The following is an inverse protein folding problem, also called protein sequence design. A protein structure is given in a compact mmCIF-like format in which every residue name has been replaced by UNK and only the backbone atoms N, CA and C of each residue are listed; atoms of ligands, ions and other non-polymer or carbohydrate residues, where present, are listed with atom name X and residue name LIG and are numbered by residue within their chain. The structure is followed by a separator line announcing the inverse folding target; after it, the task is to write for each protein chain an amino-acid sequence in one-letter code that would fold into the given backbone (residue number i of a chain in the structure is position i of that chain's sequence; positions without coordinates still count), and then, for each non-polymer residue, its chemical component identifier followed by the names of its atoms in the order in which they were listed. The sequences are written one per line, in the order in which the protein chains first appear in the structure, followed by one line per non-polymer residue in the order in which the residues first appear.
data_IF_069149739353
#
_entry.id   IF_069149739353
#
_cell.length_a   1.000
_cell.length_b   1.000
_cell.length_c   1.000
_cell.angle_alpha   90.00
_cell.angle_beta   90.00
_cell.angle_gamma   90.00
#
_symmetry.space_group_name_H-M   'P 1'
#
loop_
_entity.id
_entity.type
_entity.pdbx_description
1 polymer ?
#
# COMPACT_ATOMS: atom_id res chain seq x y z
N UNK A 1 -15.39 -3.46 -14.78
CA UNK A 1 -14.20 -4.33 -14.25
C UNK A 1 -13.40 -3.38 -13.75
N UNK A 2 -12.61 -3.16 -14.77
CA UNK A 2 -10.94 -2.69 -14.90
C UNK A 2 -11.02 -1.35 -14.33
N UNK A 3 -11.66 -0.73 -15.55
CA UNK A 3 -12.38 0.54 -15.75
C UNK A 3 -13.29 1.46 -14.29
N UNK A 4 -13.97 0.18 -13.67
CA UNK A 4 -14.66 0.59 -12.09
C UNK A 4 -13.13 0.61 -11.19
N UNK A 5 -12.49 0.00 -11.05
CA UNK A 5 -11.00 -0.37 -10.33
C UNK A 5 -10.26 1.00 -10.88
N UNK A 6 -10.27 1.39 -11.93
CA UNK A 6 -9.40 2.55 -12.59
C UNK A 6 -10.19 3.71 -11.75
N UNK A 7 -11.43 3.86 -11.89
CA UNK A 7 -12.34 5.03 -11.25
C UNK A 7 -12.28 4.65 -9.19
N UNK A 8 -12.08 3.80 -9.14
CA UNK A 8 -12.06 3.62 -7.62
C UNK A 8 -10.75 4.01 -6.74
N UNK A 9 -9.90 3.68 -7.79
CA UNK A 9 -8.28 4.97 -7.24
C UNK A 9 -8.40 5.77 -7.33
N UNK A 10 -8.45 6.57 -8.11
CA UNK A 10 -8.98 8.04 -8.64
C UNK A 10 -9.40 8.91 -7.24
N UNK A 11 -10.81 7.93 -7.23
CA UNK A 11 -11.61 8.34 -6.40
C UNK A 11 -10.86 7.98 -4.67
N UNK A 12 -10.26 7.32 -4.65
CA UNK A 12 -9.80 6.73 -3.38
C UNK A 12 -8.81 7.91 -2.75
N UNK A 13 -7.91 8.58 -3.60
CA UNK A 13 -6.59 9.23 -3.79
C UNK A 13 -6.16 10.41 -4.45
N UNK A 14 -6.08 11.97 -3.99
CA UNK A 14 -6.34 12.43 -5.29
C UNK A 14 -4.46 12.36 -6.23
N UNK A 15 -4.68 11.80 -7.26
CA UNK A 15 -3.17 11.74 -8.00
C UNK A 15 -2.41 12.82 -9.08
N UNK A 16 -2.60 14.02 -8.90
CA UNK A 16 -2.52 14.87 -9.56
C UNK A 16 -0.84 14.50 -10.38
N UNK A 17 -0.51 14.35 -11.77
CA UNK A 17 0.78 14.20 -12.58
C UNK A 17 0.89 12.74 -12.60
N UNK A 18 0.37 11.73 -11.49
CA UNK A 18 0.82 10.30 -11.71
C UNK A 18 0.08 9.97 -13.60
N UNK A 19 1.07 8.91 -14.34
CA UNK A 19 0.67 8.75 -15.43
C UNK A 19 -0.31 8.00 -15.38
N UNK A 20 -1.34 8.11 -16.38
CA UNK A 20 -2.43 7.46 -17.05
C UNK A 20 -2.52 5.84 -16.90
N UNK A 21 -1.40 5.26 -17.48
CA UNK A 21 -0.83 4.21 -17.44
C UNK A 21 -0.31 3.20 -16.78
N UNK A 22 0.19 3.87 -15.37
CA UNK A 22 0.38 3.81 -14.46
C UNK A 22 -0.76 3.41 -13.92
N UNK A 23 -1.61 4.40 -13.13
CA UNK A 23 -3.45 4.40 -13.00
C UNK A 23 -3.83 2.99 -13.21
N UNK A 24 -3.93 2.82 -14.35
CA UNK A 24 -4.40 1.25 -15.20
C UNK A 24 -3.87 0.25 -15.15
N UNK A 25 -2.37 0.00 -14.92
CA UNK A 25 -1.60 -1.08 -14.57
C UNK A 25 -2.01 -1.11 -12.40
N UNK A 26 -2.20 -0.52 -12.01
CA UNK A 26 -2.60 -1.04 -10.57
C UNK A 26 -4.22 -1.06 -10.65
N UNK A 27 -5.15 -0.39 -11.36
CA UNK A 27 -6.58 -1.31 -11.23
C UNK A 27 -6.06 -2.38 -11.70
N UNK A 28 -5.84 -2.66 -13.13
CA UNK A 28 -5.89 -4.18 -13.37
C UNK A 28 -5.14 -4.74 -12.19
N UNK A 29 -3.86 -4.95 -11.62
CA UNK A 29 -3.59 -5.58 -10.80
C UNK A 29 -4.79 -5.83 -9.25
N UNK A 30 -5.22 -4.28 -9.25
CA UNK A 30 -6.13 -4.31 -7.54
C UNK A 30 -7.24 -6.03 -8.33
N UNK A 31 -7.67 -5.13 -9.41
CA UNK A 31 -8.68 -6.73 -10.00
C UNK A 31 -8.51 -7.99 -9.88
N UNK A 32 -6.78 -8.57 -10.16
CA UNK A 32 -6.52 -9.68 -10.09
C UNK A 32 -6.41 -9.79 -8.68
N UNK A 33 -5.71 -9.04 -7.97
CA UNK A 33 -5.23 -9.61 -6.21
C UNK A 33 -6.80 -9.48 -5.72
N UNK A 34 -8.33 -8.99 -6.00
CA UNK A 34 -9.60 -8.86 -5.58
C UNK A 34 -9.99 -10.42 -5.83
N UNK A 35 -9.87 -10.61 -7.19
CA UNK A 35 -10.07 -12.10 -7.80
C UNK A 35 -9.46 -13.44 -7.37
N UNK A 36 -8.43 -13.00 -7.26
CA UNK A 36 -7.61 -14.25 -6.79
C UNK A 36 -7.76 -14.20 -4.62
N UNK A 37 -7.73 -13.26 -4.40
CA UNK A 37 -8.20 -13.48 -2.87
C UNK A 37 -9.85 -13.90 -2.74
N UNK A 38 -10.60 -13.47 -3.37
CA UNK A 38 -11.85 -13.89 -3.30
C UNK A 38 -12.55 -15.91 -3.85
N UNK A 39 -11.63 -15.95 -5.08
CA UNK A 39 -11.41 -17.13 -5.27
C UNK A 39 -10.74 -18.53 -4.46
N UNK A 40 -9.98 -17.96 -3.34
CA UNK A 40 -8.97 -18.57 -2.67
C UNK A 40 -9.52 -18.07 -0.73
N UNK A 41 -10.89 -17.67 -0.55
CA UNK A 41 -11.19 -17.49 0.62
C UNK A 41 -10.20 -16.60 1.13
N UNK A 42 -9.51 -15.49 1.14
CA UNK A 42 -8.86 -15.14 1.64
C UNK A 42 -8.56 -14.08 1.90
N UNK A 43 -8.25 -13.51 3.19
CA UNK A 43 -8.82 -12.45 4.15
C UNK A 43 -7.31 -11.53 4.35
N UNK A 44 -6.65 -11.44 3.78
CA UNK A 44 -5.38 -10.76 4.16
C UNK A 44 -4.30 -11.43 2.98
N UNK A 45 -3.16 -10.33 2.51
CA UNK A 45 -2.43 -10.42 1.60
C UNK A 45 -0.92 -10.19 2.17
N UNK A 46 0.54 -10.74 1.83
CA UNK A 46 1.68 -10.05 1.66
C UNK A 46 2.22 -9.77 0.68
N UNK A 47 3.07 -9.08 -0.16
CA UNK A 47 3.24 -8.62 -1.06
C UNK A 47 4.50 -8.09 -1.44
N UNK A 48 5.05 -8.92 -2.55
CA UNK A 48 6.84 -8.48 -2.33
C UNK A 48 6.79 -7.25 -3.05
N UNK A 49 6.32 -5.93 -2.63
CA UNK A 49 6.00 -4.92 -3.35
C UNK A 49 7.46 -4.33 -3.73
N UNK A 50 8.73 -3.69 -3.40
CA UNK A 50 9.75 -3.58 -3.79
C UNK A 50 10.78 -4.93 -3.82
N UNK A 51 11.46 -4.94 -4.83
CA UNK A 51 11.28 -4.11 -6.43
C UNK A 51 10.60 -4.97 -6.93
N UNK A 52 10.41 -5.73 -6.88
CA UNK A 52 9.45 -6.89 -7.86
C UNK A 52 8.05 -6.08 -8.83
N UNK A 53 7.35 -5.41 -7.77
CA UNK A 53 6.13 -4.73 -8.69
C UNK A 53 6.58 -3.82 -9.98
N UNK A 54 7.64 -3.15 -9.41
CA UNK A 54 7.99 -2.40 -9.92
C UNK A 54 9.35 -2.61 -11.64
N UNK A 55 10.03 -3.64 -11.79
CA UNK A 55 10.69 -4.11 -11.90
C UNK A 55 9.89 -4.92 -13.80
N UNK A 56 8.79 -5.64 -12.75
CA UNK A 56 7.75 -6.54 -13.62
C UNK A 56 6.67 -5.50 -14.23
N UNK A 57 6.46 -4.19 -13.31
CA UNK A 57 4.92 -4.17 -13.87
C UNK A 57 5.04 -2.41 -13.99
N UNK A 58 6.10 -1.58 -13.54
CA UNK A 58 6.60 -0.46 -13.71
C UNK A 58 5.40 0.08 -12.47
N UNK A 59 5.14 0.10 -11.68
CA UNK A 59 4.06 0.47 -10.77
C UNK A 59 4.79 -0.28 -9.24
N UNK A 60 4.20 0.66 -8.04
CA UNK A 60 4.49 0.12 -7.01
C UNK A 60 2.76 0.45 -6.18
N UNK A 61 2.24 -0.60 -5.96
CA UNK A 61 1.02 -1.31 -5.43
C UNK A 61 0.67 -0.58 -4.27
N UNK A 62 1.32 0.31 -3.38
CA UNK A 62 0.88 0.76 -2.40
C UNK A 62 -0.52 1.69 -2.22
N UNK A 63 -0.95 2.07 -3.13
CA UNK A 63 -2.27 2.83 -2.72
C UNK A 63 -3.57 1.62 -3.11
N UNK A 64 -3.22 0.34 -3.88
CA UNK A 64 -4.15 -1.00 -3.98
C UNK A 64 -3.83 -1.23 -2.53
N UNK A 65 -2.59 -1.59 -2.28
CA UNK A 65 -2.65 -2.60 -0.86
C UNK A 65 -2.90 -1.55 0.09
N UNK A 66 -3.23 0.03 0.25
CA UNK A 66 -3.97 0.96 1.16
C UNK A 66 -5.28 0.45 1.09
N UNK A 67 -6.12 0.81 -0.18
CA UNK A 67 -7.54 0.20 -0.18
C UNK A 67 -8.16 -0.83 -0.03
N UNK A 68 -6.81 -1.68 0.16
CA UNK A 68 -7.66 -3.31 0.64
C UNK A 68 -6.96 -3.50 2.36
N UNK A 69 -6.50 -2.82 2.75
CA UNK A 69 -6.53 -2.35 4.28
C UNK A 69 -7.64 -1.55 4.75
N UNK A 70 -7.95 -0.36 3.96
CA UNK A 70 -9.04 0.23 4.63
C UNK A 70 -10.32 -0.23 4.42
N UNK A 71 -10.60 -1.77 3.44
CA UNK A 71 -11.37 -2.30 3.28
C UNK A 71 -11.44 -3.45 4.11
N UNK A 72 -10.60 -3.56 5.05
CA UNK A 72 -10.49 -4.60 6.58
C UNK A 72 -9.81 -6.14 6.47
N UNK A 73 -8.89 -5.56 5.02
CA UNK A 73 -8.36 -7.04 3.94
C UNK A 73 -6.84 -6.43 4.59
N UNK A 74 -6.21 -6.76 5.16
CA UNK A 74 -4.35 -6.19 5.34
C UNK A 74 -4.04 -6.42 4.29
N UNK A 75 -3.14 -5.83 3.89
CA UNK A 75 -1.93 -6.44 2.79
C UNK A 75 -0.69 -5.87 3.84
N UNK A 76 0.23 -6.33 3.94
CA UNK A 76 1.88 -6.41 4.25
C UNK A 76 2.59 -5.86 3.09
N UNK A 77 3.77 -5.30 3.42
CA UNK A 77 4.57 -5.16 2.42
C UNK A 77 5.93 -6.30 2.75
N UNK A 78 6.73 -6.27 1.42
CA UNK A 78 7.90 -7.52 2.06
C UNK A 78 7.60 -9.01 2.09
N UNK A 79 6.59 -9.30 1.61
CA UNK A 79 6.15 -10.70 1.95
C UNK A 79 5.84 -11.21 3.17
N UNK A 80 6.04 -9.94 4.29
CA UNK A 80 5.59 -10.23 6.29
C UNK A 80 4.07 -10.54 6.15
N UNK A 81 4.41 -11.89 5.75
CA UNK A 81 2.91 -12.50 6.67
C UNK A 81 2.97 -12.36 8.10
N UNK A 82 3.56 -12.70 8.94
CA UNK A 82 3.54 -12.79 10.40
C UNK A 82 3.23 -10.98 10.50
N UNK A 83 3.70 -9.82 9.86
CA UNK A 83 3.05 -8.79 9.95
C UNK A 83 1.54 -8.64 9.42
N UNK A 84 1.22 -9.21 8.34
CA UNK A 84 0.08 -9.47 8.03
C UNK A 84 -1.27 -10.03 8.85
N UNK A 85 -0.78 -11.05 9.91
CA UNK A 85 -1.24 -11.60 10.42
C UNK A 85 -1.98 -10.53 12.05
N UNK A 86 -0.68 -9.79 12.16
CA UNK A 86 -0.48 -9.21 12.97
C UNK A 86 -2.01 -7.79 13.02
N UNK A 87 -1.66 -7.11 11.75
CA UNK A 87 -2.24 -6.04 11.31
C UNK A 87 -3.51 -6.85 10.77
N UNK A 88 -4.43 -8.04 10.67
CA UNK A 88 -5.33 -8.68 10.32
C UNK A 88 -6.06 -8.89 11.90
N UNK A 89 -5.14 -9.13 13.07
CA UNK A 89 -6.03 -9.24 14.23
C UNK A 89 -6.03 -7.75 14.88
N UNK A 90 -5.41 -7.21 14.91
CA UNK A 90 -5.61 -5.52 14.99
C UNK A 90 -7.05 -5.11 14.31
N UNK A 91 -7.15 -5.24 12.90
CA UNK A 91 -8.47 -4.75 11.94
C UNK A 91 -9.88 -5.44 12.45
N UNK A 92 -9.66 -6.73 13.27
CA UNK A 92 -10.80 -7.31 13.99
C UNK A 92 -10.97 -6.85 15.29
N UNK A 93 -10.00 -6.41 15.67
CA UNK A 93 -10.61 -6.11 17.47
C UNK A 93 -10.82 -4.53 17.43
N UNK A 94 -10.47 -3.67 16.21
CA UNK A 94 -10.68 -2.50 16.64
C UNK A 94 -11.64 -1.83 15.55
N UNK A 95 -12.33 -2.95 14.08
CA UNK A 95 -12.74 -2.34 12.79
C UNK A 95 -12.23 -1.16 12.52
N UNK A 96 -11.67 -1.20 12.96
CA UNK A 96 -10.74 0.14 11.77
C UNK A 96 -9.05 -0.71 11.09
N UNK A 97 -8.78 0.05 10.26
CA UNK A 97 -7.03 0.01 9.54
C UNK A 97 -6.18 -0.08 10.73
N UNK A 98 -5.30 -0.91 10.29
CA UNK A 98 -4.42 -1.08 10.67
C UNK A 98 -3.12 -1.00 9.56
N UNK A 99 -1.47 -0.72 9.62
CA UNK A 99 -0.57 -0.37 9.04
C UNK A 99 0.53 -1.00 9.49
N UNK A 100 1.74 -1.39 9.08
CA UNK A 100 2.91 -1.83 9.37
C UNK A 100 3.94 -0.80 9.34
N UNK A 101 5.07 -0.10 10.45
CA UNK A 101 5.97 0.68 10.71
C UNK A 101 7.25 -0.20 10.97
N UNK A 102 7.87 0.71 10.24
CA UNK A 102 9.44 0.53 10.81
C UNK A 102 9.55 1.57 12.08
N UNK A 103 10.14 1.16 13.05
CA UNK A 103 10.65 1.63 13.88
C UNK A 103 11.77 2.10 14.34
N UNK A 104 12.52 3.50 13.87
CA UNK A 104 13.45 3.94 13.85
C UNK A 104 14.03 5.05 15.09
N UNK A 105 14.68 4.40 15.85
CA UNK A 105 14.97 4.62 17.66
C UNK A 105 15.27 6.40 17.34
N UNK A 106 15.95 6.95 16.72
CA UNK A 106 16.57 7.90 16.57
C UNK A 106 15.75 9.31 16.52
N UNK A 107 15.30 9.64 17.36
CA UNK A 107 15.10 11.03 17.93
C UNK A 107 15.84 12.20 18.32
N UNK A 108 16.94 12.25 17.63
CA UNK A 108 18.12 12.27 18.48
C UNK A 108 18.23 12.48 20.01
N UNK A 109 18.44 13.35 21.08
CA UNK A 109 18.63 12.93 22.23
C UNK A 109 17.26 13.08 22.76
N UNK A 110 16.18 12.86 22.49
CA UNK A 110 14.79 13.42 23.46
C UNK A 110 14.02 11.67 23.60
N UNK A 111 14.03 11.11 24.80
CA UNK A 111 13.86 10.14 25.34
C UNK A 111 12.10 9.51 24.92
N UNK A 112 11.09 10.57 24.95
CA UNK A 112 10.21 10.14 24.84
C UNK A 112 9.26 10.53 23.57
N UNK A 113 10.47 10.43 22.47
CA UNK A 113 10.03 10.70 20.66
C UNK A 113 10.47 9.71 20.57
N UNK A 114 10.00 8.51 19.43
CA UNK A 114 10.38 7.92 17.80
C UNK A 114 10.14 8.43 16.33
N UNK A 115 10.82 7.84 15.91
CA UNK A 115 10.01 7.86 14.39
C UNK A 115 9.72 6.29 13.91
N UNK A 116 8.70 6.69 13.34
CA UNK A 116 8.16 5.48 12.68
C UNK A 116 7.97 5.72 11.71
N UNK A 117 8.27 4.86 10.23
CA UNK A 117 8.09 5.08 9.27
C UNK A 117 7.79 3.71 8.12
N UNK A 118 6.73 4.14 7.15
CA UNK A 118 6.99 2.60 6.14
C UNK A 118 7.32 3.34 4.75
N UNK A 119 7.78 2.76 3.61
CA UNK A 119 7.78 2.93 2.13
C UNK A 119 6.55 3.67 1.56
N UNK A 120 5.23 3.19 2.32
CA UNK A 120 4.40 3.94 2.05
C UNK A 120 2.81 2.65 2.75
N UNK A 121 2.22 2.31 1.93
CA UNK A 121 1.60 1.35 2.30
C UNK A 121 0.30 1.78 3.12
N UNK A 122 -0.07 2.95 3.37
CA UNK A 122 -0.79 3.32 4.54
C UNK A 122 -2.10 3.86 4.15
N UNK A 123 -2.58 2.84 4.83
CA UNK A 123 -4.41 2.92 4.69
C UNK A 123 -4.76 4.79 4.58
N UNK A 124 -6.06 5.11 3.54
CA UNK A 124 -5.92 6.53 3.43
C UNK A 124 -6.35 6.98 4.77
N UNK A 125 -7.28 6.63 5.68
CA UNK A 125 -7.85 7.29 7.16
C UNK A 125 -6.10 7.07 8.00
N UNK A 126 -5.22 7.00 7.75
CA UNK A 126 -4.13 7.09 8.26
C UNK A 126 -3.75 8.92 8.17
N UNK A 127 -3.43 9.44 7.44
CA UNK A 127 -3.60 11.08 6.53
C UNK A 127 -4.33 12.00 6.81
N UNK A 128 -4.28 12.76 7.13
CA UNK A 128 -5.21 14.09 7.18
C UNK A 128 -5.12 15.02 5.82
N UNK A 129 -3.77 14.94 5.16
CA UNK A 129 -4.18 15.34 3.77
C UNK A 129 -4.07 14.14 2.47
N UNK A 130 -4.11 13.24 2.33
CA UNK A 130 -4.06 12.25 1.46
C UNK A 130 -3.29 12.68 -0.36
N UNK A 131 -2.62 12.34 -0.44
CA UNK A 131 -2.01 12.11 -1.96
C UNK A 131 -0.93 11.04 -2.56
N UNK A 132 -1.29 10.95 -4.12
CA UNK A 132 -0.48 9.67 -4.63
C UNK A 132 0.43 10.63 -5.65
N UNK A 133 2.06 10.37 -5.10
CA UNK A 133 2.85 10.56 -6.09
C UNK A 133 3.73 9.57 -6.41
N UNK A 134 4.95 9.37 -7.37
CA UNK A 134 6.01 8.55 -7.44
C UNK A 134 6.92 7.94 -5.85
N UNK A 135 7.58 7.06 -5.68
CA UNK A 135 8.00 6.43 -4.65
C UNK A 135 9.43 7.38 -4.65
N UNK A 136 9.87 8.37 -3.43
CA UNK A 136 11.02 8.71 -3.67
C UNK A 136 12.35 8.09 -3.36
N UNK A 137 11.81 6.96 -2.41
CA UNK A 137 13.36 5.66 -2.19
C UNK A 137 13.65 4.78 -3.38
N UNK A 138 12.43 4.48 -4.32
CA UNK A 138 12.66 3.62 -4.95
C UNK A 138 13.32 4.40 -6.40
N UNK A 139 12.44 5.68 -6.80
CA UNK A 139 13.13 6.65 -7.50
C UNK A 139 14.32 6.59 -7.47
N UNK A 140 15.20 6.82 -6.41
CA UNK A 140 16.31 6.81 -6.16
C UNK A 140 16.90 5.73 -6.79
N UNK A 141 16.47 4.54 -6.72
CA UNK A 141 16.98 3.12 -7.45
C UNK A 141 17.01 2.71 -8.73
N UNK A 142 15.43 3.01 -9.27
CA UNK A 142 15.28 2.54 -10.81
C UNK A 142 15.13 3.82 -11.51
N UNK A 143 14.77 5.48 -10.97
CA UNK A 143 14.49 6.24 -11.73
C UNK A 143 12.96 7.15 -11.63
N UNK A 144 13.13 7.81 -11.50
CA UNK A 144 11.62 8.46 -11.13
C UNK A 144 10.41 8.42 -12.31
N UNK A 145 10.77 8.11 -13.65
CA UNK A 145 10.06 7.88 -14.88
C UNK A 145 10.44 6.51 -15.01
N UNK A 146 10.41 5.37 -14.39
CA UNK A 146 9.89 3.91 -14.64
C UNK A 146 8.44 3.57 -13.50
#
# INVERSE_FOLDING_TARGET
EVQEKLQAIINYVPSPGVPKDALLKMAKFALVTDRWMDENDLVASAVQCWTSMEEFFGIVPCAVMSMMSNALRPSACETDITGAIGMYAMALASQKPSALVDWNNNYGDDPDKGVIFHCSNFPVDFFEDPQMSFQDIIAETVGKEN
#
